data_IF_033777697059
#
_entry.id   IF_033777697059
#
_cell.length_a   1.000
_cell.length_b   1.000
_cell.length_c   1.000
_cell.angle_alpha   90.00
_cell.angle_beta   90.00
_cell.angle_gamma   90.00
#
_symmetry.space_group_name_H-M   'P 1'
#
loop_
_entity.id
_entity.type
_entity.pdbx_description
1 polymer ?
#
# COMPACT_ATOMS: atom_id res chain seq x y z
N UNK A 1 5.10 14.43 9.85
CA UNK A 1 3.93 14.99 8.96
C UNK A 1 2.83 13.95 8.73
N UNK A 2 1.64 14.00 8.85
CA UNK A 2 0.28 13.53 8.85
C UNK A 2 0.21 13.29 7.17
N UNK A 3 0.14 11.79 6.89
CA UNK A 3 -0.10 11.81 5.20
C UNK A 3 -1.69 12.04 5.36
N UNK A 4 -2.32 12.33 4.36
CA UNK A 4 -3.55 12.43 4.19
C UNK A 4 -4.16 11.03 3.26
N UNK A 5 -5.15 10.35 3.47
CA UNK A 5 -5.97 9.56 2.68
C UNK A 5 -5.76 9.30 1.19
N UNK A 6 -5.90 10.34 0.62
CA UNK A 6 -5.91 10.52 -1.04
C UNK A 6 -4.29 10.54 -0.85
N UNK A 7 -3.24 10.78 -0.17
CA UNK A 7 -2.13 10.40 -0.69
C UNK A 7 -1.51 8.83 -0.45
N UNK A 8 -2.31 8.34 0.90
CA UNK A 8 -1.97 6.85 0.66
C UNK A 8 -2.33 6.17 -0.36
N UNK A 9 -3.92 6.37 -0.76
CA UNK A 9 -4.42 5.71 -1.87
C UNK A 9 -3.54 5.81 -3.15
N UNK A 10 -2.79 7.08 -3.61
CA UNK A 10 -2.36 7.25 -4.73
C UNK A 10 -0.72 6.48 -4.25
N UNK A 11 -0.01 6.47 -3.24
CA UNK A 11 0.51 5.13 -3.29
C UNK A 11 0.43 3.77 -3.06
N UNK A 12 -0.38 3.74 -2.60
CA UNK A 12 -0.66 2.25 -2.80
C UNK A 12 -0.78 2.07 -4.33
N UNK A 13 -2.06 2.93 -5.62
CA UNK A 13 -1.86 2.54 -6.86
C UNK A 13 0.18 2.43 -7.12
N UNK A 14 0.12 3.51 -7.01
CA UNK A 14 1.80 3.45 -7.74
C UNK A 14 2.39 2.18 -7.18
N UNK A 15 2.70 2.01 -5.86
CA UNK A 15 3.19 0.93 -5.36
C UNK A 15 2.80 -0.14 -6.06
N UNK A 16 1.44 -0.96 -6.34
CA UNK A 16 0.75 -2.10 -7.34
C UNK A 16 1.38 -1.81 -8.47
N UNK A 17 1.53 -1.11 -8.74
CA UNK A 17 1.84 -0.40 -10.33
C UNK A 17 3.60 -1.14 -10.48
N UNK A 18 4.68 -0.99 -9.95
CA UNK A 18 5.98 -1.13 -9.52
C UNK A 18 5.82 -2.66 -9.05
N UNK A 19 4.73 -3.17 -8.36
CA UNK A 19 4.83 -4.50 -8.07
C UNK A 19 4.28 -5.90 -9.29
N UNK A 20 3.65 -4.92 -10.02
CA UNK A 20 3.24 -6.13 -11.33
C UNK A 20 4.10 -5.42 -11.97
N UNK A 21 5.24 -4.82 -12.40
CA UNK A 21 6.25 -4.89 -13.38
C UNK A 21 7.21 -5.76 -13.10
N UNK A 22 7.96 -5.68 -11.45
CA UNK A 22 8.64 -6.49 -10.86
C UNK A 22 8.38 -7.94 -10.62
N UNK A 23 6.96 -8.28 -10.57
CA UNK A 23 6.53 -9.52 -10.39
C UNK A 23 6.85 -10.19 -12.51
N UNK A 24 6.52 -9.31 -13.11
CA UNK A 24 6.56 -9.69 -14.56
C UNK A 24 8.54 -10.24 -14.73
N UNK A 25 8.65 -9.43 -14.71
CA UNK A 25 10.45 -9.11 -15.09
C UNK A 25 10.94 -10.08 -14.40
N UNK A 26 10.96 -10.39 -12.51
CA UNK A 26 11.70 -10.82 -11.42
C UNK A 26 11.21 -11.91 -11.26
N UNK A 27 9.91 -12.37 -11.57
CA UNK A 27 8.86 -13.34 -10.88
C UNK A 27 8.25 -13.22 -9.45
N UNK A 28 7.23 -13.97 -8.86
CA UNK A 28 6.75 -13.54 -7.98
C UNK A 28 7.46 -13.77 -6.79
N UNK A 29 8.29 -14.68 -6.36
CA UNK A 29 9.59 -15.08 -5.89
C UNK A 29 10.67 -14.38 -5.69
N UNK A 30 10.85 -13.61 -6.16
CA UNK A 30 11.91 -12.78 -6.35
C UNK A 30 12.12 -11.85 -4.75
N UNK A 31 12.89 -12.10 -4.08
CA UNK A 31 13.31 -11.09 -2.65
C UNK A 31 12.65 -9.21 -2.56
N UNK A 32 13.25 -9.54 -3.97
CA UNK A 32 12.88 -7.86 -4.47
C UNK A 32 11.11 -7.67 -4.38
N UNK A 33 10.90 -8.60 -4.94
CA UNK A 33 9.25 -8.76 -4.94
C UNK A 33 8.05 -8.96 -3.26
N UNK A 34 8.86 -9.47 -3.26
CA UNK A 34 8.35 -9.48 -1.93
C UNK A 34 8.42 -9.24 -1.01
N UNK A 35 9.93 -8.41 -0.77
CA UNK A 35 10.02 -7.00 -0.17
C UNK A 35 8.99 -5.74 -0.32
N UNK A 36 8.60 -5.55 -1.70
CA UNK A 36 7.90 -4.23 -2.04
C UNK A 36 6.16 -4.88 -2.20
N UNK A 37 6.27 -6.23 -1.82
CA UNK A 37 4.71 -6.73 -1.39
C UNK A 37 4.63 -6.28 0.23
N UNK A 38 5.06 -6.70 0.86
CA UNK A 38 5.32 -6.07 2.43
C UNK A 38 5.31 -4.66 2.41
N UNK A 39 5.99 -3.97 1.68
CA UNK A 39 5.64 -2.13 1.78
C UNK A 39 4.24 -1.96 1.28
N UNK A 40 3.62 -2.70 0.19
CA UNK A 40 2.55 -2.64 0.07
C UNK A 40 1.31 -2.64 0.96
N UNK A 41 1.70 -3.80 1.46
CA UNK A 41 0.42 -4.37 2.70
C UNK A 41 0.82 -3.36 3.76
N UNK A 42 1.82 -2.51 4.37
CA UNK A 42 2.08 -1.76 4.97
C UNK A 42 1.11 -0.33 4.69
N UNK A 43 1.29 0.32 3.83
CA UNK A 43 0.16 0.83 2.74
C UNK A 43 -1.45 0.83 3.07
N UNK A 44 -1.56 -0.57 3.03
CA UNK A 44 -2.97 -0.96 2.73
C UNK A 44 -3.80 -1.12 4.28
N UNK A 45 -2.39 -1.51 5.36
CA UNK A 45 -3.03 -1.38 6.53
C UNK A 45 -3.02 0.15 7.05
N UNK A 46 -2.27 0.84 6.84
CA UNK A 46 -2.29 2.39 7.22
C UNK A 46 -3.62 3.06 7.09
N UNK A 47 -4.03 3.02 5.33
CA UNK A 47 -5.21 3.33 4.83
C UNK A 47 -6.01 2.36 5.43
N UNK A 48 -6.65 1.37 5.42
CA UNK A 48 -7.53 0.72 6.49
C UNK A 48 -7.65 1.60 7.88
N UNK A 49 -6.52 1.55 8.78
CA UNK A 49 -6.92 2.22 9.83
C UNK A 49 -6.91 3.68 10.04
N UNK A 50 -6.82 4.18 9.27
CA UNK A 50 -7.31 5.97 8.62
C UNK A 50 -8.80 5.89 8.52
N UNK A 51 -8.72 5.20 7.70
CA UNK A 51 -10.06 5.02 7.32
C UNK A 51 -11.33 4.18 8.49
N UNK A 52 -10.60 3.56 9.34
CA UNK A 52 -11.83 3.09 10.40
C UNK A 52 -12.12 4.07 11.32
N UNK A 53 -10.91 5.12 11.96
CA UNK A 53 -11.05 6.29 13.00
C UNK A 53 -11.82 7.18 12.59
N UNK A 54 -11.91 7.57 10.92
CA UNK A 54 -12.79 8.47 10.35
C UNK A 54 -14.16 7.78 10.64
N UNK A 55 -14.61 6.74 10.47
CA UNK A 55 -15.72 6.14 10.78
C UNK A 55 -16.53 5.73 12.30
N UNK A 56 -15.13 5.79 13.44
CA UNK A 56 -15.10 5.72 14.83
C UNK A 56 -15.87 6.80 15.01
N UNK A 57 -14.92 8.34 14.89
CA UNK A 57 -15.55 9.95 14.68
C UNK A 57 -16.91 10.35 14.91
N UNK A 58 -17.39 9.40 13.78
CA UNK A 58 -18.76 9.58 13.53
C UNK A 58 -19.92 9.16 14.14
N UNK A 59 -19.71 8.22 15.52
CA UNK A 59 -20.95 7.76 16.44
C UNK A 59 -20.86 8.49 17.20
#
# INVERSE_FOLDING_TARGET
>A
MTRTLKEVERDIERKRGILNKAGKRLGLHSPYVLRKSQELDCLINEYTAMTMDRRNRKI
#
